data_IF_013182615969
#
_entry.id   IF_013182615969
#
_cell.length_a   1.000
_cell.length_b   1.000
_cell.length_c   1.000
_cell.angle_alpha   90.00
_cell.angle_beta   90.00
_cell.angle_gamma   90.00
#
_symmetry.space_group_name_H-M   'P 1'
#
loop_
_entity.id
_entity.type
_entity.pdbx_description
1 polymer ?
#
# COMPACT_ATOMS: atom_id res chain seq x y z
N UNK A 1 -24.80 -42.27 5.46
CA UNK A 1 -24.47 -41.33 7.22
C UNK A 1 -24.22 -40.00 6.07
N UNK A 2 -24.01 -38.80 6.11
CA UNK A 2 -23.38 -37.44 5.57
C UNK A 2 -22.35 -36.78 5.96
N UNK A 3 -21.54 -36.47 4.89
CA UNK A 3 -20.08 -35.90 5.28
C UNK A 3 -20.85 -34.71 5.59
N UNK A 4 -19.96 -34.59 7.06
CA UNK A 4 -20.16 -33.34 7.78
C UNK A 4 -18.85 -32.72 8.59
N UNK A 5 -18.01 -33.13 8.53
CA UNK A 5 -16.61 -32.18 9.34
C UNK A 5 -15.42 -31.66 8.47
N UNK A 6 -15.87 -30.33 7.38
CA UNK A 6 -15.17 -30.19 6.76
C UNK A 6 -14.25 -29.10 7.83
N UNK A 7 -15.05 -29.09 9.05
CA UNK A 7 -14.08 -28.27 10.29
C UNK A 7 -12.71 -29.22 11.00
N UNK A 8 -12.00 -29.66 10.47
CA UNK A 8 -11.03 -30.00 9.85
C UNK A 8 -9.64 -29.68 9.53
N UNK A 9 -10.12 -27.94 9.15
CA UNK A 9 -9.10 -27.30 8.45
C UNK A 9 -8.50 -26.63 9.50
N UNK A 10 -8.82 -26.68 10.49
CA UNK A 10 -8.08 -26.12 12.18
C UNK A 10 -7.33 -27.22 12.93
N UNK A 11 -6.99 -28.65 12.14
CA UNK A 11 -5.75 -29.39 12.43
C UNK A 11 -4.58 -27.93 13.42
N UNK A 12 -4.33 -28.20 14.84
CA UNK A 12 -4.09 -27.33 15.17
C UNK A 12 -2.52 -27.08 15.51
N UNK A 13 -1.30 -27.29 13.88
CA UNK A 13 -0.59 -26.98 12.99
C UNK A 13 -0.96 -25.80 11.89
N UNK A 14 -2.53 -26.13 11.50
CA UNK A 14 -2.50 -25.11 10.16
C UNK A 14 -3.36 -23.89 10.92
N UNK A 15 -4.09 -23.97 11.91
CA UNK A 15 -4.46 -22.75 12.34
C UNK A 15 -3.68 -21.62 12.83
N UNK A 16 -2.22 -22.18 13.53
CA UNK A 16 -0.78 -20.76 13.68
C UNK A 16 0.10 -20.71 12.61
N UNK A 17 -0.23 -21.54 11.61
CA UNK A 17 0.52 -20.86 10.03
C UNK A 17 -0.43 -19.46 9.60
N UNK A 18 -1.79 -19.78 9.56
CA UNK A 18 -2.46 -18.36 9.20
C UNK A 18 -2.12 -17.33 10.10
N UNK A 19 -1.99 -17.31 11.13
CA UNK A 19 -1.87 -16.66 11.74
C UNK A 19 -0.43 -16.18 11.63
N UNK A 20 0.68 -16.63 11.44
CA UNK A 20 1.89 -16.21 10.71
C UNK A 20 1.89 -15.72 10.01
N UNK A 21 1.42 -16.07 9.00
CA UNK A 21 0.83 -15.93 7.45
C UNK A 21 0.39 -13.90 7.30
N UNK A 22 -0.66 -14.07 8.11
CA UNK A 22 -1.18 -12.74 8.44
C UNK A 22 -0.40 -11.55 8.95
N UNK A 23 0.41 -12.19 10.20
CA UNK A 23 1.73 -11.24 11.08
C UNK A 23 3.07 -10.86 9.86
N UNK A 24 3.34 -12.09 9.44
CA UNK A 24 4.68 -12.15 8.66
C UNK A 24 4.24 -10.71 6.95
N UNK A 25 3.04 -11.19 6.80
CA UNK A 25 2.68 -10.67 5.55
C UNK A 25 2.63 -9.24 5.84
N UNK A 26 1.41 -9.38 7.06
CA UNK A 26 1.29 -7.26 7.18
C UNK A 26 2.65 -6.55 7.90
N UNK A 27 3.35 -7.20 8.35
CA UNK A 27 4.70 -6.80 8.39
C UNK A 27 5.54 -6.45 7.09
N UNK A 28 5.26 -7.35 5.79
CA UNK A 28 6.17 -7.52 5.05
C UNK A 28 5.52 -6.07 4.27
N UNK A 29 4.24 -6.24 4.01
CA UNK A 29 3.07 -5.09 3.51
C UNK A 29 3.46 -3.73 4.02
N UNK A 30 3.70 -3.74 5.66
CA UNK A 30 4.10 -2.85 6.12
C UNK A 30 6.06 -1.74 5.70
N UNK A 31 6.50 -2.90 5.45
CA UNK A 31 8.34 -2.68 5.09
C UNK A 31 8.17 -2.00 3.52
N UNK A 32 7.04 -2.70 2.48
CA UNK A 32 6.84 -2.17 1.80
C UNK A 32 5.85 -0.90 1.14
N UNK A 33 5.38 -1.23 1.76
CA UNK A 33 4.46 0.94 1.79
C UNK A 33 5.57 1.62 1.86
N UNK A 34 6.31 1.39 3.24
CA UNK A 34 7.73 2.57 3.90
C UNK A 34 8.59 2.54 2.54
N UNK A 35 8.85 1.34 2.13
CA UNK A 35 10.34 1.36 1.29
C UNK A 35 9.62 2.44 0.08
N UNK A 36 8.60 1.67 -0.81
CA UNK A 36 8.36 2.79 -1.81
C UNK A 36 6.73 3.62 -1.35
N UNK A 37 6.96 4.12 -0.29
CA UNK A 37 6.05 5.66 0.26
C UNK A 37 5.55 6.85 -1.13
N UNK A 38 6.30 6.72 -1.59
CA UNK A 38 6.88 8.07 -3.10
C UNK A 38 6.25 7.47 -4.02
N UNK A 39 6.46 5.92 -4.20
CA UNK A 39 5.85 5.52 -5.62
C UNK A 39 4.35 5.48 -5.07
N UNK A 40 4.25 4.85 -4.18
CA UNK A 40 2.67 5.11 -3.49
C UNK A 40 1.77 6.13 -3.98
N UNK A 41 2.49 7.28 -3.49
CA UNK A 41 2.02 8.38 -3.27
C UNK A 41 1.33 9.38 -4.55
N UNK A 42 2.54 8.68 -5.85
CA UNK A 42 2.68 9.13 -7.29
C UNK A 42 1.36 8.06 -8.00
N UNK A 43 1.19 6.73 -7.79
CA UNK A 43 0.23 6.01 -8.30
C UNK A 43 -0.86 6.34 -7.13
N UNK A 44 -0.69 7.08 -6.85
CA UNK A 44 -2.27 7.27 -5.52
C UNK A 44 -2.94 8.63 -5.94
N UNK A 45 -2.31 9.17 -7.05
CA UNK A 45 -2.39 10.80 -7.67
C UNK A 45 -2.56 11.55 -6.45
N UNK A 46 -2.13 11.45 -5.34
CA UNK A 46 -2.09 12.44 -3.99
C UNK A 46 -1.22 13.30 -4.17
N UNK A 47 -0.53 13.61 -5.08
CA UNK A 47 0.28 14.68 -5.38
C UNK A 47 -0.61 15.29 -6.80
N UNK A 48 -1.50 16.00 -6.20
CA UNK A 48 -2.27 16.82 -7.39
C UNK A 48 -1.11 17.65 -7.37
N UNK A 49 -0.98 18.38 -9.42
CA UNK A 49 -0.09 18.63 -10.06
C UNK A 49 -0.57 20.54 -9.49
N UNK A 50 -0.31 20.79 -8.01
CA UNK A 50 -0.19 21.89 -7.83
C UNK A 50 1.51 22.17 -7.68
N UNK A 51 1.98 21.99 -9.61
CA UNK A 51 3.22 22.88 -9.41
C UNK A 51 2.43 24.10 -9.96
N UNK A 52 2.88 25.52 -9.64
CA UNK A 52 2.72 26.76 -10.34
C UNK A 52 3.35 26.93 -11.45
N UNK A 53 1.75 26.75 -12.93
CA UNK A 53 1.68 27.20 -13.96
C UNK A 53 1.33 28.46 -13.65
N UNK A 54 1.92 29.29 -13.44
CA UNK A 54 1.73 30.93 -13.64
C UNK A 54 3.65 31.23 -13.34
N UNK A 55 4.32 30.68 -14.29
CA UNK A 55 5.57 31.51 -14.79
C UNK A 55 4.69 33.08 -15.54
N UNK A 56 4.22 33.52 -15.19
CA UNK A 56 4.21 34.95 -16.04
C UNK A 56 5.92 35.61 -16.35
N UNK A 57 6.30 35.55 -17.61
CA UNK A 57 7.34 36.52 -18.02
C UNK A 57 7.62 37.85 -17.85
N UNK A 58 7.04 38.18 -16.62
CA UNK A 58 7.32 39.97 -16.29
C UNK A 58 8.31 40.70 -17.09
N UNK A 59 8.67 40.61 -18.50
CA UNK A 59 9.96 40.93 -19.09
C UNK A 59 8.99 42.36 -19.41
N UNK A 60 9.90 43.42 -19.62
CA UNK A 60 11.03 43.71 -18.99
C UNK A 60 11.08 45.40 -18.30
N UNK A 61 12.07 45.36 -17.68
CA UNK A 61 12.81 47.05 -17.52
C UNK A 61 12.47 47.65 -18.80
N UNK A 62 11.53 49.15 -18.46
CA UNK A 62 11.70 49.65 -18.80
C UNK A 62 12.13 51.30 -18.34
N UNK A 63 13.10 51.80 -19.24
CA UNK A 63 14.05 53.21 -19.07
C UNK A 63 13.91 53.97 -17.95
#
# INVERSE_FOLDING_TARGET
>A
MPMTTVLAYLDPGTGSVILQLLGGGLAAAAVMAKLYWGRILRFLHIRREDDPATDAPSKPESP
#
